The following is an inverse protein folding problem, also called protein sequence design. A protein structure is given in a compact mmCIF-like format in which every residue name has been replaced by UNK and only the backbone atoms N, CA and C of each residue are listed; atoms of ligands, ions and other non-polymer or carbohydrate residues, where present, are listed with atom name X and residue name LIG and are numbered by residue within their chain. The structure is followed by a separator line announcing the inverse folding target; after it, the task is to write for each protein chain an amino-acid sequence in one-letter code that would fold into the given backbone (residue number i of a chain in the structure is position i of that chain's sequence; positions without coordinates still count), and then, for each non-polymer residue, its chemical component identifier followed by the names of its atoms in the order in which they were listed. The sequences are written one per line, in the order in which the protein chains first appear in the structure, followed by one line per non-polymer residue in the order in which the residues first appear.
data_IF_116009712760
#
_entry.id   IF_116009712760
#
_cell.length_a   1.000
_cell.length_b   1.000
_cell.length_c   1.000
_cell.angle_alpha   90.00
_cell.angle_beta   90.00
_cell.angle_gamma   90.00
#
_symmetry.space_group_name_H-M   'P 1'
#
loop_
_entity.id
_entity.type
_entity.pdbx_description
1 polymer ?
#
# COMPACT_ATOMS: atom_id res chain seq x y z
N UNK A 1 -13.41 4.98 8.37
CA UNK A 1 -12.79 5.02 7.15
C UNK A 1 -12.40 6.53 6.82
N UNK A 2 -11.18 7.12 6.45
CA UNK A 2 -11.03 8.34 6.20
C UNK A 2 -11.13 8.22 4.52
N UNK A 3 -11.50 9.41 4.05
CA UNK A 3 -12.04 9.61 2.37
C UNK A 3 -11.81 10.75 1.90
N UNK A 4 -11.07 11.03 1.12
CA UNK A 4 -10.16 12.14 0.32
C UNK A 4 -10.91 11.74 -1.07
N UNK A 5 -10.23 13.21 -1.43
CA UNK A 5 -10.67 13.04 -3.57
C UNK A 5 -9.60 14.09 -3.81
N UNK A 6 -9.03 13.70 -4.66
CA UNK A 6 -7.98 14.72 -5.63
C UNK A 6 -8.69 14.76 -6.68
N UNK A 7 -8.20 15.52 -7.30
CA UNK A 7 -8.38 16.11 -8.88
C UNK A 7 -7.93 15.45 -10.04
N UNK A 8 -6.66 14.98 -9.70
CA UNK A 8 -5.91 14.68 -10.58
C UNK A 8 -5.24 12.85 -10.04
N UNK A 9 -4.90 12.07 -10.87
CA UNK A 9 -4.18 11.23 -10.43
C UNK A 9 -3.24 10.98 -9.84
N UNK A 10 -2.39 11.96 -10.10
CA UNK A 10 -0.89 11.78 -9.41
C UNK A 10 -0.71 12.52 -8.33
N UNK A 11 -1.59 13.27 -7.81
CA UNK A 11 -1.95 14.08 -7.20
C UNK A 11 -2.66 12.61 -5.39
N UNK A 12 -3.64 12.13 -6.17
CA UNK A 12 -3.91 10.86 -5.45
C UNK A 12 -3.14 9.63 -5.28
N UNK A 13 -2.18 9.47 -6.13
CA UNK A 13 -1.07 8.37 -6.04
C UNK A 13 0.27 8.95 -4.84
N UNK A 14 0.51 10.41 -4.94
CA UNK A 14 1.49 11.07 -3.89
C UNK A 14 0.54 10.99 -2.28
N UNK A 15 -0.34 11.50 -1.99
CA UNK A 15 -1.35 11.15 -1.27
C UNK A 15 -1.10 9.90 -0.73
N UNK A 16 -1.60 8.74 -1.39
CA UNK A 16 -1.68 7.19 -1.05
C UNK A 16 -0.05 7.22 -0.28
N UNK A 17 1.07 7.34 -1.74
CA UNK A 17 2.37 7.22 -0.98
C UNK A 17 2.51 7.75 0.20
N UNK A 18 2.54 8.80 0.84
CA UNK A 18 2.73 9.72 1.94
C UNK A 18 2.14 8.86 3.10
N UNK A 19 0.35 8.44 2.96
CA UNK A 19 -0.45 7.84 3.80
C UNK A 19 0.75 6.71 4.45
N UNK A 20 0.43 5.56 3.21
CA UNK A 20 1.55 4.52 3.36
C UNK A 20 2.53 4.19 4.05
N UNK A 21 3.30 5.29 3.55
CA UNK A 21 4.63 5.54 4.40
C UNK A 21 4.49 5.96 6.00
N UNK A 22 3.48 6.50 5.98
CA UNK A 22 3.10 6.58 8.14
C UNK A 22 2.67 5.85 8.59
N UNK A 23 1.90 4.99 7.61
CA UNK A 23 1.08 3.73 8.35
C UNK A 23 2.59 2.25 8.38
N UNK A 24 3.61 2.60 7.38
CA UNK A 24 4.46 1.64 7.56
C UNK A 24 5.51 1.70 8.57
N UNK A 25 5.95 3.12 9.14
CA UNK A 25 6.68 2.96 10.62
C UNK A 25 5.40 2.99 11.46
N UNK A 26 4.46 3.28 11.86
CA UNK A 26 3.72 2.72 12.96
C UNK A 26 3.42 1.10 13.03
N UNK A 27 3.62 0.57 11.68
CA UNK A 27 2.87 -0.72 11.54
C UNK A 27 4.69 -1.67 12.13
N UNK A 28 5.79 -0.98 11.83
CA UNK A 28 7.23 -0.96 11.88
C UNK A 28 7.57 -1.35 13.41
N UNK A 29 7.33 0.25 14.01
CA UNK A 29 7.12 0.55 15.40
C UNK A 29 6.02 -0.72 16.05
N UNK A 30 5.13 -1.18 16.37
CA UNK A 30 4.45 -2.72 16.22
C UNK A 30 5.01 -3.21 16.16
N UNK A 31 5.85 -3.71 14.79
CA UNK A 31 6.54 -5.14 15.19
C UNK A 31 7.57 -5.25 16.11
N UNK A 32 8.24 -4.29 16.30
CA UNK A 32 9.26 -4.20 17.18
C UNK A 32 8.84 -4.52 18.91
N UNK A 33 7.53 -4.41 19.26
CA UNK A 33 7.58 -4.67 20.21
C UNK A 33 6.97 -6.38 21.13
N UNK A 34 7.46 -6.82 22.15
CA UNK A 34 7.38 -8.09 22.11
C UNK A 34 5.78 -8.89 22.39
N UNK A 35 5.39 -9.50 21.24
CA UNK A 35 3.87 -10.15 21.00
C UNK A 35 4.04 -11.64 21.81
N UNK A 36 3.31 -11.23 22.54
CA UNK A 36 3.09 -12.59 23.99
C UNK A 36 3.10 -13.73 22.92
N UNK A 37 1.70 -13.59 22.19
CA UNK A 37 1.41 -15.05 21.09
C UNK A 37 0.49 -14.64 20.02
N UNK A 38 1.60 -14.25 19.65
CA UNK A 38 1.30 -14.37 17.32
C UNK A 38 1.84 -15.87 16.95
N UNK A 39 0.52 -16.18 15.82
CA UNK A 39 -0.09 -17.18 15.63
C UNK A 39 0.64 -16.75 14.23
N UNK A 40 0.65 -15.51 13.07
CA UNK A 40 0.55 -14.94 12.04
C UNK A 40 2.16 -14.03 12.11
N UNK A 41 3.20 -14.41 11.49
CA UNK A 41 4.14 -13.18 11.55
C UNK A 41 3.56 -11.83 11.13
N UNK A 42 3.91 -11.15 11.71
CA UNK A 42 3.78 -9.35 11.17
C UNK A 42 3.07 -9.36 9.67
N UNK A 43 4.63 -9.64 8.76
CA UNK A 43 4.48 -9.60 7.50
C UNK A 43 3.72 -10.43 6.52
N UNK A 44 2.87 -11.44 7.27
CA UNK A 44 1.55 -12.16 6.82
C UNK A 44 0.33 -10.97 6.93
N UNK A 45 0.33 -10.43 7.36
CA UNK A 45 -1.16 -9.48 7.89
C UNK A 45 -0.88 -8.25 7.43
N UNK A 46 -1.65 -7.76 6.94
CA UNK A 46 -2.38 -6.32 6.44
C UNK A 46 -2.86 -5.52 7.93
N UNK A 47 -1.17 -4.93 7.66
CA UNK A 47 -1.54 -4.09 9.09
C UNK A 47 -2.92 -2.57 8.53
N UNK A 48 -2.69 -2.01 7.51
CA UNK A 48 -3.56 -0.94 6.76
C UNK A 48 -3.55 -1.13 5.71
N UNK A 49 -4.92 -0.96 5.11
CA UNK A 49 -5.38 -0.87 3.44
C UNK A 49 -5.75 0.32 2.69
N UNK A 50 -4.91 1.24 1.55
CA UNK A 50 -5.45 2.53 1.37
C UNK A 50 -5.82 1.93 -0.60
N UNK A 51 -6.73 2.27 -0.91
CA UNK A 51 -7.35 1.96 -1.77
C UNK A 51 -7.62 3.52 -2.78
N UNK A 52 -7.24 3.00 -4.33
CA UNK A 52 -7.64 3.85 -4.98
C UNK A 52 -8.70 3.63 -5.95
N UNK A 53 -9.30 4.74 -6.18
CA UNK A 53 -10.60 4.34 -7.12
C UNK A 53 -11.37 5.94 -8.10
N UNK A 54 -10.85 5.61 -8.87
CA UNK A 54 -11.59 6.64 -9.87
C UNK A 54 -11.81 5.71 -11.43
N UNK A 55 -12.00 6.87 -12.61
CA UNK A 55 -12.66 6.48 -14.20
C UNK A 55 -11.38 5.90 -14.21
N UNK A 56 -11.44 4.40 -14.62
CA UNK A 56 -10.47 3.25 -15.65
C UNK A 56 -9.37 3.03 -14.21
N UNK A 57 -9.67 3.60 -12.99
CA UNK A 57 -8.83 3.04 -11.91
C UNK A 57 -9.31 2.29 -10.81
N UNK A 58 -8.43 1.48 -10.47
CA UNK A 58 -8.89 0.24 -9.28
C UNK A 58 -7.57 -0.39 -8.72
N UNK A 59 -6.72 0.52 -7.60
CA UNK A 59 -5.53 0.08 -7.00
C UNK A 59 -5.73 0.31 -5.60
N UNK A 60 -4.63 0.08 -4.89
CA UNK A 60 -4.45 0.63 -3.94
C UNK A 60 -2.41 -0.20 -2.98
N UNK A 61 -2.60 0.30 -2.14
CA UNK A 61 -1.29 -0.14 -1.29
C UNK A 61 -1.89 -1.27 0.15
N UNK A 62 -1.46 -2.11 0.31
CA UNK A 62 -1.69 -2.63 1.58
C UNK A 62 -0.25 -2.68 2.20
N UNK A 63 -0.53 -2.44 3.41
CA UNK A 63 1.06 -2.05 4.40
C UNK A 63 0.58 -3.08 4.91
N UNK A 64 1.89 -3.91 5.59
CA UNK A 64 1.73 -5.22 6.15
C UNK A 64 2.41 -4.81 7.63
N UNK A 65 2.47 -5.84 8.59
CA UNK A 65 2.84 -5.36 10.05
C UNK A 65 4.31 -5.69 9.76
N UNK A 66 5.14 -5.78 9.59
CA UNK A 66 6.72 -5.39 9.39
C UNK A 66 6.81 -4.23 8.77
N UNK A 67 6.08 -3.44 8.72
CA UNK A 67 5.95 -2.15 7.95
C UNK A 67 5.94 -2.68 6.04
N UNK A 68 6.85 -3.37 5.52
CA UNK A 68 6.72 -3.68 3.90
C UNK A 68 5.31 -3.29 3.45
N UNK A 69 5.44 -2.70 2.49
CA UNK A 69 4.70 -2.20 1.45
C UNK A 69 4.27 -3.21 0.00
N UNK A 70 2.89 -3.54 -0.35
CA UNK A 70 2.71 -3.92 -1.43
C UNK A 70 1.63 -3.14 -2.55
N UNK A 71 2.15 -3.13 -3.11
CA UNK A 71 1.08 -2.14 -4.44
C UNK A 71 0.17 -3.27 -5.13
N UNK A 72 -1.01 -3.24 -5.61
CA UNK A 72 -2.11 -4.42 -6.43
C UNK A 72 -2.83 -3.02 -7.10
N UNK A 73 -3.31 -4.01 -8.38
CA UNK A 73 -4.30 -3.42 -9.45
C UNK A 73 -5.54 -4.51 -9.02
N UNK A 74 -6.43 -3.81 -10.03
CA UNK A 74 -7.64 -4.63 -10.30
C UNK A 74 -9.00 -4.38 -9.12
N UNK A 75 -10.22 -4.19 -10.23
CA UNK A 75 -11.92 -3.58 -9.37
C UNK A 75 -12.56 -5.62 -8.98
N UNK A 76 -12.11 -6.41 -9.96
CA UNK A 76 -13.06 -7.87 -8.89
C UNK A 76 -12.22 -8.54 -8.30
N UNK A 77 -10.67 -8.44 -8.60
CA UNK A 77 -9.57 -9.54 -8.34
C UNK A 77 -8.57 -8.84 -7.96
N UNK A 78 -7.80 -8.88 -6.86
CA UNK A 78 -6.67 -8.07 -6.21
C UNK A 78 -5.69 -8.59 -7.06
N UNK A 79 -4.60 -8.29 -7.55
CA UNK A 79 -3.27 -8.84 -8.46
C UNK A 79 -2.36 -7.98 -7.90
N UNK A 80 -0.99 -8.43 -7.35
CA UNK A 80 0.34 -7.99 -6.53
C UNK A 80 0.90 -7.40 -7.72
N UNK A 81 1.01 -6.41 -7.43
CA UNK A 81 1.80 -5.29 -8.49
C UNK A 81 3.63 -5.99 -8.36
N UNK A 82 3.95 -6.59 -9.17
CA UNK A 82 5.53 -7.32 -9.10
C UNK A 82 6.51 -5.72 -9.02
N UNK A 83 7.57 -5.72 -8.13
CA UNK A 83 8.55 -5.12 -7.72
C UNK A 83 9.96 -4.81 -8.81
N UNK A 84 10.45 -4.40 -10.17
CA UNK A 84 11.33 -4.62 -10.02
C UNK A 84 12.52 -4.83 -8.86
N UNK A 85 13.68 -4.93 -9.26
CA UNK A 85 15.22 -4.27 -8.81
C UNK A 85 15.12 -2.64 -8.46
N UNK A 86 15.67 -2.43 -7.16
CA UNK A 86 15.63 -1.10 -7.29
C UNK A 86 14.31 -0.25 -7.16
N UNK A 87 13.18 -0.79 -7.15
CA UNK A 87 11.62 -0.08 -7.23
C UNK A 87 11.14 -0.19 -6.34
N UNK A 88 10.59 0.37 -5.41
CA UNK A 88 9.77 0.65 -4.27
C UNK A 88 8.17 0.10 -4.98
N UNK A 89 7.77 -0.05 -3.55
CA UNK A 89 6.12 0.08 -4.32
C UNK A 89 4.88 0.88 -4.51
N UNK A 90 5.61 1.92 -4.47
CA UNK A 90 4.65 3.22 -5.00
C UNK A 90 4.98 2.96 -6.33
N UNK A 91 6.79 3.07 -6.68
CA UNK A 91 7.11 3.02 -8.02
C UNK A 91 6.30 2.25 -8.99
N UNK A 92 6.62 1.09 -8.36
CA UNK A 92 5.52 -0.36 -8.98
C UNK A 92 4.60 -0.09 -9.55
N UNK A 93 3.64 0.58 -8.33
CA UNK A 93 2.31 1.09 -8.82
C UNK A 93 1.74 1.85 -9.67
N UNK A 94 2.91 2.99 -9.61
CA UNK A 94 2.91 4.27 -10.59
C UNK A 94 2.94 3.44 -12.01
N UNK A 95 3.96 2.81 -12.26
CA UNK A 95 4.24 1.56 -13.72
C UNK A 95 3.05 1.38 -13.57
N UNK A 96 2.48 0.31 -13.13
CA UNK A 96 1.38 -0.36 -13.11
C UNK A 96 0.15 0.41 -13.81
N UNK A 97 -0.48 1.62 -13.02
CA UNK A 97 -1.29 2.50 -13.89
C UNK A 97 -0.89 3.64 -14.97
N UNK A 98 0.15 3.47 -15.12
CA UNK A 98 0.72 4.20 -16.70
C UNK A 98 1.35 5.84 -16.02
N UNK A 99 1.02 6.05 -15.22
CA UNK A 99 1.81 7.52 -14.56
C UNK A 99 3.52 7.30 -13.99
N UNK A 100 4.36 7.08 -14.96
CA UNK A 100 5.93 6.94 -14.72
C UNK A 100 6.65 8.41 -15.27
#
# INVERSE_FOLDING_TARGET
MEKERHGELDAALRAIEARARELSEEANAAALQPALMRRFEPVQQVFARIELSGPGVRAGIDVRGDGSAEGYTGRFRRRLVEQRSGESSYDALRRAIGTA
#
